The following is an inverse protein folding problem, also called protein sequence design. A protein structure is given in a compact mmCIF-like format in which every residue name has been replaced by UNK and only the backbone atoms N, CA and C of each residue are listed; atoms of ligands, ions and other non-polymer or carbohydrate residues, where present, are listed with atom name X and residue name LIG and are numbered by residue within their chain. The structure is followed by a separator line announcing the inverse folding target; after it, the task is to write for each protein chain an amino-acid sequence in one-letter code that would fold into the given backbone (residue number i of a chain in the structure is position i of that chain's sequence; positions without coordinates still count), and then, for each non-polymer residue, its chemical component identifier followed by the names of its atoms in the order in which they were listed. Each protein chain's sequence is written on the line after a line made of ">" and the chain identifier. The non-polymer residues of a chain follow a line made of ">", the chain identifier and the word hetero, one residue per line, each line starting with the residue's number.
data_IF_168359792496
#
_entry.id   IF_168359792496
#
_cell.length_a   1.000
_cell.length_b   1.000
_cell.length_c   1.000
_cell.angle_alpha   90.00
_cell.angle_beta   90.00
_cell.angle_gamma   90.00
#
_symmetry.space_group_name_H-M   'P 1'
#
loop_
_entity.id
_entity.type
_entity.pdbx_description
1 polymer ?
#
# COMPACT_ATOMS: atom_id res chain seq x y z
N UNK A 1 -1.77 2.85 -12.18
CA UNK A 1 -2.48 3.07 -11.37
C UNK A 1 -1.99 3.01 -10.21
N UNK A 2 -2.08 4.18 -9.50
CA UNK A 2 -1.53 4.29 -8.11
C UNK A 2 -1.94 3.91 -7.20
N UNK A 3 -1.39 2.59 -6.32
CA UNK A 3 -1.90 2.20 -5.32
C UNK A 3 -1.53 3.07 -4.37
N UNK A 4 -2.67 3.34 -3.04
CA UNK A 4 -2.19 4.04 -1.72
C UNK A 4 -1.73 3.44 -1.31
N UNK A 5 -0.25 3.75 -0.21
CA UNK A 5 0.59 2.57 0.47
C UNK A 5 -0.01 2.84 2.03
N UNK A 6 -0.78 3.58 2.23
CA UNK A 6 -1.67 3.64 3.65
C UNK A 6 -3.20 4.14 3.77
N UNK A 7 -3.59 3.55 4.75
CA UNK A 7 -5.21 4.17 5.66
C UNK A 7 -4.90 5.61 5.13
N UNK A 8 -3.94 6.82 6.14
CA UNK A 8 -3.48 7.45 5.97
C UNK A 8 -3.81 8.63 4.52
N UNK A 9 -2.91 7.83 4.01
CA UNK A 9 -2.32 8.04 2.67
C UNK A 9 -3.91 8.36 1.43
N UNK A 10 -4.49 7.28 1.64
CA UNK A 10 -5.79 7.10 1.25
C UNK A 10 -6.63 8.18 1.64
N UNK A 11 -7.02 8.49 2.33
CA UNK A 11 -8.00 9.78 2.79
C UNK A 11 -7.54 10.99 2.79
N UNK A 12 -6.14 11.22 2.44
CA UNK A 12 -5.81 12.47 1.48
C UNK A 12 -5.92 12.69 0.33
N UNK A 13 -5.81 11.60 -0.39
CA UNK A 13 -5.37 11.59 -1.69
C UNK A 13 -6.48 10.39 -2.32
N UNK A 14 -7.08 9.31 -1.97
CA UNK A 14 -7.57 8.51 -2.68
C UNK A 14 -9.86 8.80 -2.49
N UNK A 15 -9.80 10.14 -1.56
CA UNK A 15 -11.31 10.44 -1.58
C UNK A 15 -11.37 11.54 -1.95
N UNK A 16 -12.25 12.16 -2.84
CA UNK A 16 -12.42 13.31 -3.72
C UNK A 16 -13.91 13.76 -3.12
N UNK A 17 -14.14 14.76 -2.79
CA UNK A 17 -15.13 15.30 -2.48
C UNK A 17 -15.92 15.72 -4.36
N UNK A 18 -17.23 15.66 -4.35
CA UNK A 18 -17.85 15.57 -5.88
C UNK A 18 -18.98 16.03 -5.32
N UNK A 19 -19.51 17.08 -6.33
CA UNK A 19 -20.96 17.69 -6.84
C UNK A 19 -21.73 16.23 -7.40
N UNK A 20 -22.53 15.65 -6.85
CA UNK A 20 -23.99 15.11 -7.36
C UNK A 20 -24.51 15.49 -8.96
N UNK A 21 -24.89 15.06 -9.58
CA UNK A 21 -25.42 15.63 -10.72
C UNK A 21 -27.00 15.26 -10.62
N UNK A 22 -27.72 14.34 -10.24
CA UNK A 22 -28.61 13.64 -9.66
C UNK A 22 -28.76 12.81 -8.06
N UNK A 23 -29.89 13.53 -7.56
CA UNK A 23 -29.73 12.36 -5.91
C UNK A 23 -29.66 11.01 -5.94
N UNK A 24 -28.88 11.18 -5.25
CA UNK A 24 -28.22 9.98 -4.87
C UNK A 24 -28.20 8.89 -3.40
N UNK A 25 -28.32 7.71 -2.69
CA UNK A 25 -28.22 7.52 -0.99
C UNK A 25 -26.89 7.16 -1.21
N UNK A 26 -26.28 7.32 0.08
CA UNK A 26 -25.22 6.91 0.57
C UNK A 26 -26.03 5.04 0.61
N UNK A 27 -24.34 4.28 0.33
CA UNK A 27 -25.06 2.84 -0.15
C UNK A 27 -24.46 1.93 1.20
N UNK A 28 -24.26 2.95 2.13
CA UNK A 28 -23.38 2.52 3.63
C UNK A 28 -24.49 2.52 4.52
N UNK A 29 -25.36 4.02 4.76
CA UNK A 29 -26.11 4.13 5.99
C UNK A 29 -27.30 4.31 5.10
N UNK A 30 -28.20 4.21 3.85
CA UNK A 30 -28.80 4.44 2.83
C UNK A 30 -29.87 5.72 3.69
N UNK A 31 -28.83 6.97 3.70
CA UNK A 31 -29.46 8.30 3.84
C UNK A 31 -29.07 9.07 2.32
N UNK A 32 -29.71 10.28 2.02
CA UNK A 32 -29.68 10.67 1.01
C UNK A 32 -28.41 11.62 0.60
N UNK A 33 -27.75 11.93 -0.35
CA UNK A 33 -26.33 12.66 -0.31
C UNK A 33 -26.50 14.01 -0.53
N UNK A 34 -25.99 14.81 -0.35
CA UNK A 34 -25.51 16.63 -0.93
C UNK A 34 -25.44 16.34 -2.27
N UNK A 35 -26.84 16.90 -2.72
CA UNK A 35 -26.72 17.39 -4.11
C UNK A 35 -27.16 18.75 -4.65
N UNK A 36 -26.63 19.20 -5.63
CA UNK A 36 -26.96 20.88 -5.70
C UNK A 36 -27.43 20.31 -7.45
N UNK A 37 -28.26 21.01 -7.58
CA UNK A 37 -28.66 20.45 -9.34
C UNK A 37 -28.48 21.58 -10.13
N UNK A 38 -27.58 21.43 -11.23
CA UNK A 38 -27.28 23.13 -11.96
C UNK A 38 -28.11 23.90 -12.60
N UNK A 39 -28.41 24.44 -11.74
CA UNK A 39 -29.37 25.77 -12.51
C UNK A 39 -30.08 26.13 -11.35
N UNK A 40 -29.99 26.20 -10.28
CA UNK A 40 -31.02 26.64 -8.92
C UNK A 40 -30.49 28.55 -9.04
N UNK A 41 -31.52 29.09 -9.40
CA UNK A 41 -31.89 30.21 -9.13
C UNK A 41 -31.74 30.69 -7.58
N UNK A 42 -31.32 31.56 -7.15
CA UNK A 42 -31.76 32.03 -5.68
C UNK A 42 -33.45 32.54 -6.04
N UNK A 43 -34.32 31.99 -4.92
CA UNK A 43 -35.47 32.54 -4.70
C UNK A 43 -36.19 32.02 -3.05
N UNK A 44 -36.49 32.85 -2.49
CA UNK A 44 -36.80 32.96 -1.31
C UNK A 44 -38.50 32.53 -1.33
N UNK A 45 -38.71 31.68 -0.38
CA UNK A 45 -40.21 31.65 0.67
C UNK A 45 -41.68 30.90 -0.10
N UNK A 46 -42.14 29.89 0.57
CA UNK A 46 -43.54 29.90 0.06
C UNK A 46 -44.00 28.11 0.85
N UNK A 47 -45.26 28.09 2.01
CA UNK A 47 -45.84 27.72 1.99
C UNK A 47 -47.05 27.23 1.02
N UNK A 48 -47.00 25.80 0.67
CA UNK A 48 -48.83 25.28 0.46
C UNK A 48 -48.84 23.65 0.20
N UNK A 49 -49.56 23.44 1.36
CA UNK A 49 -50.58 22.21 1.02
C UNK A 49 -50.41 21.32 -0.35
N UNK A 50 -51.01 19.83 0.80
CA UNK A 50 -51.14 18.57 -0.07
C UNK A 50 -51.81 18.69 -1.38
N UNK A 51 -52.11 17.21 -1.66
CA UNK A 51 -53.35 16.04 -1.21
C UNK A 51 -53.26 14.96 -1.17
N UNK A 52 -53.48 14.27 0.36
CA UNK A 52 -54.03 13.18 0.40
C UNK A 52 -53.67 11.75 -0.39
N UNK A 53 -52.73 10.82 -0.20
CA UNK A 53 -53.70 9.64 0.40
C UNK A 53 -52.93 8.75 0.85
N UNK A 54 -53.87 7.78 2.28
CA UNK A 54 -53.43 7.40 3.69
C UNK A 54 -53.30 5.80 2.46
N UNK A 55 -52.21 5.56 3.83
CA UNK A 55 -51.94 4.08 4.69
C UNK A 55 -50.69 3.62 5.20
N UNK A 56 -50.49 4.41 6.54
CA UNK A 56 -50.41 3.43 8.08
C UNK A 56 -49.69 4.25 8.92
N UNK A 57 -50.56 4.07 10.11
CA UNK A 57 -50.20 4.80 11.45
C UNK A 57 -49.50 3.53 11.70
N UNK A 58 -48.41 4.34 12.40
CA UNK A 58 -48.25 3.69 14.42
C UNK A 58 -47.25 4.51 15.04
N UNK A 59 -47.58 5.73 15.86
CA UNK A 59 -47.18 5.35 17.08
C UNK A 59 -46.09 7.16 17.33
N UNK A 60 -46.60 8.24 17.77
CA UNK A 60 -46.32 9.27 17.92
C UNK A 60 -44.86 9.17 19.21
N UNK A 61 -43.76 9.67 18.47
CA UNK A 61 -42.83 10.34 19.76
C UNK A 61 -41.96 11.81 19.59
N UNK A 62 -41.64 12.32 20.08
CA UNK A 62 -41.88 13.57 20.25
C UNK A 62 -41.09 14.80 19.14
N UNK A 63 -41.23 15.82 18.82
CA UNK A 63 -40.42 16.86 17.99
C UNK A 63 -39.18 17.05 18.39
N UNK A 64 -37.88 16.33 18.21
CA UNK A 64 -36.52 16.14 17.52
C UNK A 64 -35.91 16.72 16.82
N UNK A 65 -35.40 18.03 16.32
CA UNK A 65 -35.10 18.83 15.10
C UNK A 65 -34.53 17.31 14.24
N UNK A 66 -35.35 17.13 13.10
CA UNK A 66 -35.33 16.64 11.72
C UNK A 66 -33.84 17.77 11.18
N UNK A 67 -32.54 18.05 11.82
CA UNK A 67 -31.91 18.59 11.05
C UNK A 67 -31.45 18.00 10.04
N UNK A 68 -32.04 18.22 8.28
CA UNK A 68 -31.53 17.49 7.25
C UNK A 68 -30.09 17.16 6.97
N UNK A 69 -29.62 16.23 7.69
CA UNK A 69 -28.24 15.77 7.98
C UNK A 69 -28.13 15.10 6.59
N UNK A 70 -27.84 15.94 5.14
CA UNK A 70 -27.35 15.29 4.01
C UNK A 70 -26.01 15.50 3.99
N UNK A 71 -25.08 14.12 3.60
CA UNK A 71 -23.87 13.76 4.05
C UNK A 71 -23.21 14.17 2.77
N UNK A 72 -21.77 15.19 2.60
CA UNK A 72 -20.97 15.25 1.36
C UNK A 72 -20.47 14.08 0.80
N UNK A 73 -21.21 13.97 -0.31
CA UNK A 73 -20.48 13.02 -1.53
C UNK A 73 -19.28 13.17 -1.55
N UNK A 74 -18.45 11.81 -1.47
CA UNK A 74 -17.11 11.05 -2.01
C UNK A 74 -17.29 10.19 -2.89
N UNK A 75 -16.18 10.81 -4.09
CA UNK A 75 -15.84 9.05 -4.76
C UNK A 75 -14.42 8.95 -4.49
N UNK A 76 -14.30 7.53 -4.06
CA UNK A 76 -13.34 6.74 -4.26
C UNK A 76 -12.20 6.34 -5.19
N UNK A 77 -11.27 6.61 -5.12
CA UNK A 77 -10.02 5.93 -6.09
C UNK A 77 -9.40 4.35 -5.31
N UNK A 78 -9.32 3.50 -6.32
CA UNK A 78 -9.33 3.44 -7.62
C UNK A 78 -10.50 2.62 -7.99
N UNK A 79 -11.54 2.52 -7.48
CA UNK A 79 -12.78 2.32 -8.32
C UNK A 79 -14.13 2.96 -8.78
N UNK A 80 -14.01 4.29 -8.53
CA UNK A 80 -15.14 5.22 -8.64
C UNK A 80 -15.92 5.50 -8.14
N UNK A 81 -16.60 4.33 -6.90
CA UNK A 81 -18.06 4.45 -5.74
C UNK A 81 -17.66 5.35 -5.03
N UNK A 82 -19.43 5.83 -5.12
CA UNK A 82 -19.68 7.13 -4.24
C UNK A 82 -20.15 6.96 -3.16
N UNK A 83 -19.86 7.26 -1.67
CA UNK A 83 -20.17 6.92 -0.58
C UNK A 83 -20.54 8.86 0.46
N UNK A 84 -21.07 8.96 1.56
CA UNK A 84 -21.16 9.28 2.20
C UNK A 84 -19.68 9.91 3.03
N UNK A 85 -18.88 11.15 3.39
CA UNK A 85 -17.83 11.32 3.33
C UNK A 85 -17.07 10.31 4.91
N UNK A 86 -18.60 10.51 5.95
CA UNK A 86 -17.82 10.56 7.30
C UNK A 86 -18.23 8.87 7.36
N UNK A 87 -19.31 8.45 6.24
CA UNK A 87 -19.59 7.07 6.41
C UNK A 87 -18.69 5.98 5.91
N UNK A 88 -18.17 6.48 4.56
CA UNK A 88 -16.92 5.93 4.34
C UNK A 88 -15.42 6.01 5.07
N UNK A 89 -15.28 7.11 5.97
CA UNK A 89 -14.24 7.37 7.13
C UNK A 89 -14.34 5.92 8.44
N UNK A 90 -15.76 5.98 8.88
CA UNK A 90 -16.01 5.59 9.67
C UNK A 90 -15.69 4.10 9.58
N UNK A 91 -16.17 3.63 8.65
CA UNK A 91 -16.91 1.98 8.06
C UNK A 91 -14.97 1.89 7.54
N UNK A 92 -14.11 2.15 7.32
CA UNK A 92 -12.60 2.06 7.09
C UNK A 92 -11.88 1.78 8.48
N UNK A 93 -12.16 2.82 9.70
CA UNK A 93 -11.80 3.24 11.03
C UNK A 93 -12.41 2.06 12.00
N UNK A 94 -13.82 1.69 11.49
CA UNK A 94 -14.43 0.62 12.81
C UNK A 94 -14.26 -0.66 12.41
N UNK A 95 -14.13 -1.24 11.07
CA UNK A 95 -14.22 -2.44 10.40
C UNK A 95 -13.17 -3.02 10.09
N UNK A 96 -12.05 -2.71 10.41
CA UNK A 96 -10.37 -3.20 9.83
C UNK A 96 -10.44 -3.14 8.55
N UNK A 97 -11.69 -2.69 7.89
CA UNK A 97 -11.77 -3.03 6.36
C UNK A 97 -11.14 -1.81 5.95
N UNK A 98 -10.32 -2.51 4.35
CA UNK A 98 -9.59 -1.90 3.34
C UNK A 98 -9.98 -1.94 2.30
N UNK A 99 -11.18 -2.49 1.96
CA UNK A 99 -11.67 -2.75 0.78
C UNK A 99 -13.03 -1.57 0.31
N UNK A 100 -13.27 -1.72 -1.18
CA UNK A 100 -14.61 -0.97 -0.95
C UNK A 100 -15.49 -1.73 -0.47
N UNK A 101 -17.02 -0.87 0.13
CA UNK A 101 -18.16 -1.86 0.59
C UNK A 101 -18.93 -2.37 -0.72
N UNK A 102 -18.82 -1.53 -1.93
CA UNK A 102 -19.35 -2.30 -3.29
C UNK A 102 -18.71 -3.51 -3.75
N UNK A 103 -17.83 -2.99 -3.86
CA UNK A 103 -17.05 -3.65 -4.79
C UNK A 103 -15.95 -4.70 -4.94
N UNK A 104 -15.52 -4.65 -3.17
CA UNK A 104 -14.37 -4.89 -2.77
C UNK A 104 -12.98 -5.27 -3.13
N UNK A 105 -12.85 -4.00 -3.95
CA UNK A 105 -11.47 -3.39 -4.51
C UNK A 105 -10.39 -2.92 -3.11
N UNK A 106 -9.08 -3.43 -2.95
CA UNK A 106 -8.36 -2.89 -1.89
C UNK A 106 -8.17 -1.74 -1.98
N UNK A 107 -8.28 -1.15 -1.33
CA UNK A 107 -8.26 0.53 -1.14
C UNK A 107 -6.44 0.81 -0.96
N UNK A 108 -6.18 0.13 0.20
CA UNK A 108 -4.84 0.32 0.87
C UNK A 108 -4.21 -0.82 1.85
N UNK A 109 -3.31 -1.15 1.80
CA UNK A 109 -2.96 -2.42 2.13
C UNK A 109 -3.04 -2.84 3.73
N UNK A 110 -3.32 -4.14 4.33
CA UNK A 110 -3.80 -3.84 5.97
C UNK A 110 -2.12 -3.17 6.73
N UNK A 111 -2.41 -2.55 7.67
CA UNK A 111 -1.44 -2.43 8.45
C UNK A 111 -1.17 -3.72 8.80
N UNK A 112 0.63 -4.30 8.59
CA UNK A 112 1.04 -5.82 8.63
C UNK A 112 1.20 -6.33 7.48
N UNK A 113 1.05 -5.67 6.36
CA UNK A 113 1.26 -6.37 5.16
C UNK A 113 1.81 -7.60 5.10
N UNK A 114 1.68 -9.26 4.79
CA UNK A 114 1.90 -10.28 4.27
C UNK A 114 3.77 -10.30 5.04
N UNK A 115 3.86 -10.40 6.49
CA UNK A 115 5.23 -10.86 7.03
C UNK A 115 5.84 -11.86 6.10
N UNK A 116 6.79 -11.71 5.24
CA UNK A 116 7.31 -12.60 4.61
C UNK A 116 8.57 -12.92 5.29
N UNK A 117 8.85 -13.90 6.23
CA UNK A 117 10.16 -14.61 6.69
C UNK A 117 11.02 -15.10 5.66
N UNK A 118 12.18 -14.64 4.86
CA UNK A 118 13.01 -14.86 4.07
C UNK A 118 13.98 -16.03 4.43
N UNK A 119 13.89 -17.15 4.60
CA UNK A 119 14.83 -18.12 4.68
C UNK A 119 16.27 -17.91 4.16
N UNK A 120 17.19 -17.43 4.55
CA UNK A 120 18.86 -17.39 4.17
C UNK A 120 19.60 -17.80 4.49
N UNK A 121 20.20 -18.78 3.52
CA UNK A 121 21.92 -19.28 4.08
C UNK A 121 22.53 -18.15 3.77
N UNK A 122 24.16 -18.47 4.42
CA UNK A 122 24.89 -17.45 4.51
C UNK A 122 25.44 -17.54 3.09
N UNK A 123 25.63 -16.28 2.36
CA UNK A 123 26.03 -16.26 1.16
C UNK A 123 27.19 -16.65 0.66
N UNK A 124 27.67 -17.92 -0.34
CA UNK A 124 29.12 -18.44 -0.89
C UNK A 124 29.72 -17.07 -1.46
N UNK A 125 30.95 -17.30 -1.22
CA UNK A 125 32.42 -16.64 -2.22
C UNK A 125 31.86 -15.64 -3.70
N UNK A 126 31.20 -17.10 -4.68
CA UNK A 126 30.62 -16.81 -5.69
C UNK A 126 29.37 -15.81 -5.80
N UNK A 127 28.46 -16.42 -4.86
CA UNK A 127 27.38 -15.24 -4.53
C UNK A 127 27.95 -13.69 -4.31
N UNK A 128 28.27 -13.67 -3.37
CA UNK A 128 28.85 -12.38 -2.89
C UNK A 128 29.49 -11.68 -4.22
N UNK A 129 30.59 -12.44 -4.87
CA UNK A 129 31.26 -12.11 -6.11
C UNK A 129 30.12 -10.98 -7.45
N UNK A 130 29.14 -12.29 -7.21
CA UNK A 130 27.87 -11.95 -8.03
C UNK A 130 27.37 -10.70 -7.80
N UNK A 131 26.91 -10.28 -6.29
CA UNK A 131 26.76 -9.13 -5.71
C UNK A 131 27.87 -7.75 -5.84
N UNK A 132 28.67 -8.02 -6.10
CA UNK A 132 29.52 -6.77 -6.36
C UNK A 132 29.72 -6.35 -7.71
N UNK A 133 29.15 -7.51 -8.68
CA UNK A 133 29.33 -6.92 -9.88
C UNK A 133 27.89 -6.36 -10.21
N UNK A 134 27.00 -6.91 -9.56
CA UNK A 134 25.61 -6.26 -10.00
C UNK A 134 25.33 -4.99 -9.09
N UNK A 135 25.92 -4.51 -8.02
CA UNK A 135 26.14 -3.32 -7.61
C UNK A 135 26.68 -2.55 -8.42
N UNK A 136 28.55 -2.96 -8.72
CA UNK A 136 28.68 -1.96 -10.23
C UNK A 136 27.95 -1.75 -11.34
N UNK A 137 26.92 -2.47 -11.62
CA UNK A 137 26.25 -2.27 -12.71
C UNK A 137 24.80 -1.53 -12.44
N UNK A 138 24.48 -2.17 -11.82
CA UNK A 138 22.89 -1.29 -11.30
C UNK A 138 23.65 -0.15 -10.57
N UNK A 139 24.37 0.11 -9.82
CA UNK A 139 24.28 1.84 -9.04
C UNK A 139 25.13 2.86 -9.88
N UNK A 140 24.63 3.74 -9.62
CA UNK A 140 25.02 5.83 -10.33
C UNK A 140 26.51 5.67 -9.51
N UNK A 141 26.78 4.80 -8.73
CA UNK A 141 28.02 5.19 -7.44
C UNK A 141 29.26 4.59 -7.72
N UNK A 142 30.02 4.56 -8.76
CA UNK A 142 31.01 3.40 -9.23
C UNK A 142 32.49 3.28 -7.73
N UNK A 143 32.14 3.92 -7.06
CA UNK A 143 33.26 4.78 -5.59
C UNK A 143 33.17 3.54 -4.55
N UNK A 144 31.83 2.46 -4.92
CA UNK A 144 31.48 1.48 -3.74
C UNK A 144 31.88 0.57 -4.36
N UNK A 145 32.23 0.15 -5.54
CA UNK A 145 32.66 -1.21 -5.56
C UNK A 145 33.98 -1.74 -5.70
N UNK A 146 34.83 -0.71 -5.31
CA UNK A 146 36.47 -1.41 -5.11
C UNK A 146 36.18 -1.42 -3.75
N UNK A 147 35.34 -0.76 -2.64
CA UNK A 147 35.49 -0.94 -1.23
C UNK A 147 34.61 -2.63 -1.19
N UNK A 148 33.42 -2.92 -2.04
CA UNK A 148 32.93 -3.86 -1.52
C UNK A 148 33.97 -5.53 -2.01
N UNK A 149 34.65 -5.08 -3.38
CA UNK A 149 35.40 -6.23 -3.62
C UNK A 149 36.44 -6.24 -2.87
N UNK A 150 37.21 -5.29 -2.14
CA UNK A 150 38.20 -5.20 -1.01
C UNK A 150 37.58 -6.50 0.47
N UNK A 151 36.30 -6.41 0.72
CA UNK A 151 35.69 -6.37 1.91
C UNK A 151 34.65 -7.63 1.50
N UNK A 152 34.83 -7.86 0.42
CA UNK A 152 34.08 -9.16 -0.37
C UNK A 152 32.98 -10.38 0.52
N UNK A 153 34.08 -11.27 1.37
CA UNK A 153 33.90 -11.52 2.92
C UNK A 153 33.61 -11.33 4.47
N UNK A 154 33.87 -9.99 4.15
CA UNK A 154 33.44 -8.94 5.23
C UNK A 154 31.74 -9.38 5.73
N UNK A 155 31.23 -8.67 6.97
CA UNK A 155 30.10 -8.78 7.47
C UNK A 155 28.79 -7.81 6.59
N UNK A 156 29.89 -6.61 6.33
CA UNK A 156 29.22 -5.57 5.90
C UNK A 156 28.94 -5.76 4.57
N UNK A 157 29.25 -6.74 3.67
CA UNK A 157 28.56 -6.88 1.67
C UNK A 157 27.78 -7.96 2.26
N UNK A 158 27.98 -8.81 3.11
CA UNK A 158 26.95 -9.65 4.23
C UNK A 158 25.32 -9.00 4.10
N UNK A 159 25.99 -8.16 5.26
CA UNK A 159 24.33 -6.92 5.21
C UNK A 159 23.85 -6.29 3.92
N UNK A 160 24.54 -5.48 3.65
CA UNK A 160 24.33 -4.78 1.79
C UNK A 160 23.79 -5.87 0.90
N UNK A 161 23.82 -6.93 0.84
CA UNK A 161 23.29 -8.14 -0.12
C UNK A 161 21.63 -8.22 0.65
N UNK A 162 21.39 -8.12 2.17
CA UNK A 162 20.21 -8.64 2.78
C UNK A 162 19.63 -7.43 2.82
N UNK A 163 20.14 -5.95 2.92
CA UNK A 163 19.27 -4.40 2.47
C UNK A 163 19.13 -4.42 0.98
N UNK A 164 19.71 -4.78 0.42
CA UNK A 164 19.03 -4.72 -1.06
C UNK A 164 17.86 -5.71 -1.22
N UNK A 165 17.72 -7.11 -0.67
CA UNK A 165 16.78 -7.77 -1.34
C UNK A 165 15.68 -7.21 -0.26
N UNK A 166 15.70 -6.76 1.00
CA UNK A 166 14.69 -6.21 2.19
C UNK A 166 14.03 -4.76 1.36
N UNK A 167 14.53 -4.40 0.78
CA UNK A 167 14.21 -3.26 -0.03
C UNK A 167 13.38 -2.81 -1.28
N UNK A 168 13.84 -3.65 -1.84
CA UNK A 168 12.79 -4.97 -3.14
C UNK A 168 11.71 -5.23 -2.50
N UNK A 169 11.69 -6.24 -1.58
CA UNK A 169 9.96 -6.32 -1.10
C UNK A 169 9.44 -5.25 -0.53
N UNK A 170 9.80 -4.37 -0.14
CA UNK A 170 9.32 -3.18 0.44
C UNK A 170 8.47 -2.28 -0.63
N UNK A 171 9.27 -2.31 -1.42
CA UNK A 171 8.81 -1.75 -2.95
C UNK A 171 7.60 -2.46 -3.20
N UNK A 172 7.51 -3.81 -2.93
CA UNK A 172 6.16 -4.57 -3.29
C UNK A 172 5.30 -4.72 -2.52
N UNK A 173 5.98 -3.82 -1.71
CA UNK A 173 4.52 -4.05 -0.36
C UNK A 173 4.89 -5.25 0.70
N UNK A 174 5.91 -5.56 0.69
CA UNK A 174 5.97 -6.47 2.03
C UNK A 174 7.03 -6.65 2.94
N UNK A 175 6.25 -6.55 4.33
CA UNK A 175 7.14 -6.42 5.24
C UNK A 175 8.41 -7.79 5.14
N UNK A 176 9.38 -7.45 5.18
CA UNK A 176 10.29 -8.30 4.91
C UNK A 176 11.03 -8.83 5.88
N UNK A 177 11.39 -10.09 6.64
CA UNK A 177 11.69 -10.22 8.07
C UNK A 177 13.18 -11.66 7.63
N UNK A 178 14.32 -11.28 7.99
CA UNK A 178 15.03 -12.34 7.34
C UNK A 178 15.77 -13.33 8.60
N UNK A 179 15.27 -14.19 8.49
CA UNK A 179 15.90 -15.57 9.28
C UNK A 179 16.95 -16.24 8.18
N UNK A 180 18.32 -16.23 9.58
CA UNK A 180 19.50 -17.14 8.77
C UNK A 180 19.19 -18.76 8.97
N UNK A 181 19.56 -19.08 7.79
CA UNK A 181 19.65 -20.94 8.36
C UNK A 181 20.63 -21.43 8.31
N UNK A 182 21.81 -22.28 8.90
CA UNK A 182 22.93 -22.65 8.53
C UNK A 182 23.89 -22.27 9.57
N UNK A 183 24.99 -22.81 9.59
CA UNK A 183 26.15 -22.53 11.04
C UNK A 183 26.67 -21.10 10.22
N UNK A 184 27.24 -20.49 11.24
CA UNK A 184 27.66 -19.35 10.87
C UNK A 184 29.50 -19.27 10.61
N UNK A 185 29.64 -20.62 9.63
CA UNK A 185 30.98 -20.53 9.26
C UNK A 185 31.66 -19.32 9.36
N UNK A 186 32.49 -18.43 9.97
CA UNK A 186 33.22 -17.37 9.84
C UNK A 186 34.26 -18.02 8.57
N UNK A 187 34.20 -17.32 7.64
CA UNK A 187 34.99 -17.36 6.85
C UNK A 187 36.25 -16.33 7.41
N UNK A 188 37.29 -17.12 7.74
CA UNK A 188 38.31 -16.89 7.85
C UNK A 188 38.89 -16.36 7.13
N UNK A 189 39.12 -14.55 7.55
CA UNK A 189 39.96 -13.48 6.43
C UNK A 189 41.49 -14.05 5.81
N UNK A 190 41.72 -15.32 5.19
CA UNK A 190 42.68 -15.65 4.72
C UNK A 190 42.78 -14.84 3.42
N UNK A 191 43.56 -13.87 3.63
CA UNK A 191 44.10 -12.79 2.26
C UNK A 191 44.55 -13.50 1.02
N UNK A 192 43.49 -13.91 0.42
CA UNK A 192 44.07 -14.55 -0.83
C UNK A 192 43.66 -13.34 -1.85
N UNK A 193 45.11 -13.07 -2.41
CA UNK A 193 45.80 -11.71 -3.15
C UNK A 193 45.41 -12.27 -4.37
N UNK A 194 44.71 -13.39 -4.80
CA UNK A 194 44.91 -13.81 -6.23
C UNK A 194 43.57 -14.11 -6.68
N UNK A 195 42.38 -13.12 -6.12
CA UNK A 195 41.42 -13.88 -6.79
C UNK A 195 40.81 -12.48 -7.71
N UNK A 196 41.45 -11.89 -7.62
CA UNK A 196 40.97 -10.38 -8.64
C UNK A 196 41.69 -10.05 -10.21
N UNK A 197 41.59 -11.21 -10.87
CA UNK A 197 41.76 -11.69 -12.30
C UNK A 197 40.17 -12.53 -13.10
N UNK A 198 39.25 -12.82 -12.41
CA UNK A 198 38.53 -13.08 -12.82
C UNK A 198 37.08 -12.18 -13.98
N UNK A 199 37.82 -11.99 -15.26
CA UNK A 199 37.00 -10.98 -15.95
C UNK A 199 35.29 -11.78 -16.12
N UNK A 200 35.06 -12.47 -15.34
CA UNK A 200 33.53 -12.81 -15.35
C UNK A 200 32.66 -12.10 -15.28
N UNK A 201 31.81 -11.84 -16.08
CA UNK A 201 30.81 -11.20 -16.33
C UNK A 201 29.44 -11.33 -15.80
N UNK A 202 29.79 -12.68 -15.38
CA UNK A 202 28.35 -13.74 -14.96
C UNK A 202 27.85 -13.33 -13.63
N UNK A 203 26.52 -13.08 -12.83
CA UNK A 203 25.68 -12.78 -12.13
C UNK A 203 24.50 -13.61 -11.91
N UNK A 204 24.66 -15.06 -12.58
CA UNK A 204 23.98 -15.71 -12.55
C UNK A 204 23.78 -16.42 -10.98
N UNK A 205 25.09 -16.50 -10.29
CA UNK A 205 24.97 -16.86 -9.10
C UNK A 205 24.20 -16.23 -7.87
N UNK A 206 24.33 -14.62 -8.03
CA UNK A 206 23.93 -13.71 -7.57
C UNK A 206 22.19 -13.44 -7.81
N UNK A 207 21.91 -13.79 -9.33
CA UNK A 207 20.40 -13.84 -9.41
C UNK A 207 19.87 -15.36 -8.99
N UNK A 208 20.47 -16.05 -8.99
CA UNK A 208 19.94 -17.76 -8.37
C UNK A 208 19.98 -17.23 -6.86
N UNK A 209 20.93 -16.91 -6.19
CA UNK A 209 19.94 -16.38 -4.66
C UNK A 209 19.25 -15.81 -4.54
N UNK A 210 19.23 -14.29 -5.22
CA UNK A 210 17.96 -13.68 -5.18
C UNK A 210 16.47 -13.96 -5.31
N UNK A 211 16.46 -14.63 -5.93
CA UNK A 211 15.57 -15.79 -6.63
C UNK A 211 15.08 -16.77 -6.68
N UNK A 212 16.10 -17.91 -5.21
CA UNK A 212 15.72 -18.18 -4.22
C UNK A 212 14.93 -17.88 -3.21
N UNK A 213 14.93 -16.77 -3.01
CA UNK A 213 15.09 -16.32 -1.45
C UNK A 213 13.49 -15.20 -1.90
N UNK A 214 13.22 -16.07 -2.98
CA UNK A 214 11.39 -15.50 -3.44
C UNK A 214 10.46 -16.35 -2.81
N UNK A 215 9.34 -15.78 -2.39
CA UNK A 215 8.17 -16.53 -2.03
C UNK A 215 7.52 -17.54 -2.76
N UNK A 216 7.50 -18.43 -2.38
CA UNK A 216 6.27 -19.74 -2.77
C UNK A 216 5.60 -19.59 -2.38
#
# INVERSE_FOLDING_TARGET
>A
MGYFSSQRSFFKHGMQSITLSEPQDCTICREPLLFTPPGGTDGTMGDQSAPSNPRRSCSAAPAGNAEDSHEQAVRISPCNHVFGADCIRQWLETSNSRTCPMCRTELYPEPGRRRFKMKLAPPTREQRLGFARYIEYASARPEWAPAIRRCLMGEEVRRLMVMVLIEDREKMGYEANVEWIGDETMYDDEEGEDGLNDVSTDRSAWHAWYHHSRIR
#
